data_IF_361747839722
#
_entry.id   IF_361747839722
#
_cell.length_a   1.000
_cell.length_b   1.000
_cell.length_c   1.000
_cell.angle_alpha   90.00
_cell.angle_beta   90.00
_cell.angle_gamma   90.00
#
_symmetry.space_group_name_H-M   'P 1'
#
loop_
_entity.id
_entity.type
_entity.pdbx_description
1 polymer ?
#
# COMPACT_ATOMS: atom_id res chain seq x y z
N UNK A 1 2.36 -12.64 2.40
CA UNK A 1 0.90 -12.05 2.03
C UNK A 1 0.33 -11.63 3.29
N UNK A 2 0.22 -10.40 3.78
CA UNK A 2 -0.43 -9.71 5.24
C UNK A 2 -1.24 -8.18 4.53
N UNK A 3 -1.90 -7.73 5.35
CA UNK A 3 -3.26 -6.46 5.12
C UNK A 3 -2.16 -5.55 5.75
N UNK A 4 -2.43 -4.64 4.92
CA UNK A 4 -1.59 -3.28 4.94
C UNK A 4 -2.76 -2.17 4.56
N UNK A 5 -2.48 -1.35 5.73
CA UNK A 5 -2.94 -0.06 5.35
C UNK A 5 -2.50 0.97 3.99
N UNK A 6 -3.12 1.18 3.22
CA UNK A 6 -2.28 2.50 1.85
C UNK A 6 -3.34 3.45 1.65
N UNK A 7 -2.69 4.57 2.07
CA UNK A 7 -2.58 5.61 1.28
C UNK A 7 -1.72 6.63 0.72
N UNK A 8 -2.59 7.53 0.08
CA UNK A 8 -1.90 8.39 -1.55
C UNK A 8 -2.08 9.60 -0.49
N UNK A 9 -1.07 10.67 -1.06
CA UNK A 9 -0.93 11.97 -0.83
C UNK A 9 -0.81 12.66 -2.31
N UNK A 10 -0.06 13.26 -2.27
CA UNK A 10 -0.11 14.36 -3.47
C UNK A 10 1.27 13.79 -4.35
N UNK A 11 2.20 13.24 -3.13
CA UNK A 11 3.46 13.46 -3.62
C UNK A 11 3.94 11.87 -3.24
N UNK A 12 3.36 11.18 -2.27
CA UNK A 12 3.80 9.92 -1.76
C UNK A 12 2.66 9.00 -1.53
N UNK A 13 3.01 7.44 -1.83
CA UNK A 13 2.03 6.27 -1.47
C UNK A 13 3.00 5.82 -0.44
N UNK A 14 2.23 5.18 0.65
CA UNK A 14 2.36 5.38 1.84
C UNK A 14 1.94 3.53 2.10
N UNK A 15 2.57 2.83 2.93
CA UNK A 15 1.88 1.76 2.95
C UNK A 15 2.14 1.36 4.57
N UNK A 16 1.50 1.00 5.39
CA UNK A 16 1.06 0.71 6.73
C UNK A 16 1.18 -0.53 7.06
N UNK A 17 1.54 -1.22 8.13
CA UNK A 17 1.02 -2.64 8.46
C UNK A 17 -0.24 -2.94 8.93
N UNK A 18 -1.02 -3.73 8.79
CA UNK A 18 -2.39 -3.18 9.73
C UNK A 18 -2.48 -4.09 10.96
N UNK A 19 -1.56 -5.45 11.20
CA UNK A 19 -1.24 -6.02 12.30
C UNK A 19 -0.58 -5.40 13.08
N UNK A 20 -0.36 -5.18 14.48
CA UNK A 20 0.84 -5.33 15.50
C UNK A 20 1.38 -5.91 15.60
N UNK A 21 2.78 -6.08 14.69
CA UNK A 21 3.73 -6.45 15.18
C UNK A 21 4.39 -8.26 15.22
N UNK A 22 3.75 -8.73 15.23
CA UNK A 22 3.57 -10.41 15.29
C UNK A 22 4.82 -11.11 15.41
N UNK A 23 5.92 -10.67 13.60
CA UNK A 23 6.37 -11.35 13.60
C UNK A 23 8.10 -10.75 14.40
N UNK A 24 7.69 -9.36 15.05
CA UNK A 24 8.60 -8.74 15.97
C UNK A 24 8.87 -9.09 17.29
N UNK A 25 7.47 -9.86 18.01
CA UNK A 25 7.38 -9.78 19.05
C UNK A 25 7.41 -11.28 19.24
N UNK A 26 6.59 -12.11 18.50
CA UNK A 26 6.59 -13.80 18.64
C UNK A 26 7.44 -14.14 18.61
N UNK A 27 8.27 -14.25 16.72
CA UNK A 27 9.46 -15.02 16.66
C UNK A 27 10.53 -14.27 16.59
N UNK A 28 10.92 -13.17 17.30
CA UNK A 28 12.16 -12.81 17.31
C UNK A 28 11.94 -11.75 18.38
N UNK A 29 13.00 -11.88 19.65
CA UNK A 29 12.66 -11.76 21.04
C UNK A 29 13.73 -9.88 20.65
N UNK A 30 13.50 -9.22 19.92
CA UNK A 30 14.67 -7.92 19.54
C UNK A 30 14.52 -6.69 19.93
N UNK A 31 15.20 -6.03 21.06
CA UNK A 31 14.29 -4.73 21.79
C UNK A 31 14.18 -3.69 20.78
N UNK A 32 13.00 -2.85 20.72
CA UNK A 32 12.05 -2.43 19.94
C UNK A 32 12.74 -0.47 19.84
N UNK A 33 13.74 -0.34 19.16
CA UNK A 33 14.99 0.13 19.28
C UNK A 33 14.24 1.67 18.15
N UNK A 34 12.91 1.83 18.20
CA UNK A 34 12.39 2.56 17.20
C UNK A 34 12.04 4.14 17.94
N UNK A 35 13.09 5.13 17.63
CA UNK A 35 12.85 6.42 18.35
C UNK A 35 12.62 7.82 17.61
N UNK A 36 11.85 7.34 16.71
CA UNK A 36 11.38 8.45 15.71
C UNK A 36 9.98 8.42 14.83
N UNK A 37 9.92 9.94 14.83
CA UNK A 37 7.88 10.03 14.87
C UNK A 37 8.00 9.04 12.72
N UNK A 38 9.47 9.17 12.39
CA UNK A 38 9.37 8.96 10.88
C UNK A 38 8.91 6.97 10.95
N UNK A 39 9.16 6.61 11.70
CA UNK A 39 8.76 4.94 11.68
C UNK A 39 6.94 4.79 11.66
N UNK A 40 6.34 5.46 12.43
CA UNK A 40 4.85 5.15 12.74
C UNK A 40 4.18 5.67 11.42
N UNK A 41 4.97 6.12 10.56
CA UNK A 41 4.11 6.48 9.20
C UNK A 41 3.33 5.50 8.44
N UNK A 42 4.44 4.43 8.45
CA UNK A 42 5.00 3.10 7.82
C UNK A 42 5.98 3.68 6.46
N UNK A 43 5.84 2.73 5.11
CA UNK A 43 6.94 2.48 4.59
C UNK A 43 6.36 3.59 3.45
N UNK A 44 6.93 4.59 3.28
CA UNK A 44 6.75 6.04 2.41
C UNK A 44 7.65 5.95 1.02
N UNK A 45 6.68 5.75 -0.31
CA UNK A 45 7.18 5.65 -1.53
C UNK A 45 7.11 6.81 -1.79
N UNK A 46 7.68 7.86 -2.81
CA UNK A 46 7.69 8.83 -3.49
C UNK A 46 7.34 8.54 -4.67
N UNK A 47 6.13 9.23 -4.93
CA UNK A 47 5.15 9.24 -6.20
C UNK A 47 6.35 9.15 -7.63
N UNK A 48 7.19 10.40 -7.40
CA UNK A 48 8.26 10.44 -8.53
C UNK A 48 9.25 9.28 -8.49
N UNK A 49 9.64 8.59 -7.64
CA UNK A 49 10.01 7.31 -7.64
C UNK A 49 9.83 6.41 -8.55
N UNK A 50 8.42 5.77 -8.60
CA UNK A 50 7.76 4.86 -9.47
C UNK A 50 8.19 4.92 -11.07
N UNK A 51 8.42 3.82 -11.34
CA UNK A 51 9.10 3.85 -13.11
C UNK A 51 7.59 3.10 -13.72
N UNK A 52 7.23 2.23 -13.02
CA UNK A 52 5.64 1.73 -13.83
C UNK A 52 4.41 1.18 -12.44
N UNK A 53 3.49 1.30 -12.63
CA UNK A 53 2.49 0.57 -12.00
C UNK A 53 1.69 -0.43 -13.63
N UNK A 54 1.95 -1.57 -12.92
CA UNK A 54 0.45 -2.30 -13.75
C UNK A 54 -0.25 -2.54 -13.30
N UNK A 55 -1.59 -2.28 -13.73
CA UNK A 55 -2.83 -2.58 -12.98
C UNK A 55 -3.64 -3.51 -13.81
N UNK A 56 -3.82 -4.57 -12.93
CA UNK A 56 -4.72 -5.75 -13.93
C UNK A 56 -6.33 -5.66 -12.47
N UNK A 57 -6.78 -6.28 -13.39
CA UNK A 57 -8.40 -6.63 -12.99
C UNK A 57 -8.36 -8.09 -12.21
N UNK A 58 -8.65 -8.40 -11.54
CA UNK A 58 -8.23 -9.59 -10.54
C UNK A 58 -9.69 -10.39 -10.23
N UNK A 59 -9.52 -11.64 -9.92
CA UNK A 59 -10.90 -12.21 -9.43
C UNK A 59 -12.09 -11.37 -8.20
N UNK A 60 -13.28 -11.63 -8.21
CA UNK A 60 -14.18 -11.14 -7.36
C UNK A 60 -14.01 -9.56 -7.51
N UNK A 61 -13.84 -8.82 -8.62
CA UNK A 61 -13.61 -7.31 -8.81
C UNK A 61 -12.65 -6.85 -7.83
N UNK A 62 -11.38 -7.22 -7.36
CA UNK A 62 -10.04 -7.22 -6.70
C UNK A 62 -9.27 -6.44 -7.92
N UNK A 63 -8.60 -5.48 -8.03
CA UNK A 63 -7.69 -4.93 -8.76
C UNK A 63 -6.00 -5.24 -8.08
N UNK A 64 -5.31 -5.64 -8.78
CA UNK A 64 -3.83 -5.85 -8.52
C UNK A 64 -3.17 -4.52 -9.02
N UNK A 65 -2.01 -4.04 -8.47
CA UNK A 65 -1.03 -3.55 -8.98
C UNK A 65 0.16 -3.92 -8.74
N UNK A 66 0.83 -3.99 -9.67
CA UNK A 66 2.15 -4.24 -9.45
C UNK A 66 3.27 -3.05 -9.96
N UNK A 67 4.02 -2.31 -8.66
CA UNK A 67 4.91 -0.91 -9.04
C UNK A 67 6.73 -1.43 -9.16
N UNK A 68 7.08 -1.23 -10.12
CA UNK A 68 8.56 -0.91 -10.64
C UNK A 68 8.88 0.38 -10.02
N UNK A 69 10.09 0.32 -8.71
CA UNK A 69 10.76 1.69 -8.53
C UNK A 69 11.59 2.08 -9.39
N UNK A 70 12.42 3.16 -9.80
CA UNK A 70 13.63 3.51 -10.49
C UNK A 70 14.92 2.63 -9.72
N UNK A 71 15.03 2.25 -8.90
CA UNK A 71 16.22 2.09 -8.18
C UNK A 71 16.24 0.23 -8.30
N UNK A 72 14.85 -0.21 -8.63
CA UNK A 72 14.85 -1.84 -9.51
C UNK A 72 13.94 -2.33 -8.00
N UNK A 73 13.57 -1.30 -7.26
CA UNK A 73 13.07 -2.10 -5.92
C UNK A 73 11.31 -2.26 -6.46
N UNK A 74 10.84 -3.12 -6.15
CA UNK A 74 9.04 -3.95 -6.57
C UNK A 74 8.11 -3.88 -5.10
N UNK A 75 7.29 -3.40 -5.66
CA UNK A 75 5.45 -3.14 -4.98
C UNK A 75 4.74 -4.41 -5.30
N UNK A 76 3.94 -5.52 -4.58
CA UNK A 76 2.69 -6.05 -5.22
C UNK A 76 1.66 -5.78 -4.44
N UNK A 77 0.55 -5.13 -5.06
CA UNK A 77 -0.78 -4.49 -3.97
C UNK A 77 -1.85 -5.25 -4.67
N UNK A 78 -2.52 -5.67 -4.05
CA UNK A 78 -3.91 -5.87 -3.81
C UNK A 78 -4.83 -5.56 -3.54
N UNK A 79 -6.06 -4.28 -4.31
CA UNK A 79 -7.26 -3.77 -3.38
C UNK A 79 -8.04 -4.78 -3.97
N UNK A 80 -8.86 -5.09 -2.79
CA UNK A 80 -9.91 -6.07 -2.48
C UNK A 80 -11.19 -5.19 -3.06
N UNK A 81 -12.43 -5.69 -3.37
CA UNK A 81 -13.32 -5.03 -3.46
C UNK A 81 -14.09 -4.36 -2.39
N UNK A 82 -13.94 -4.83 -1.09
CA UNK A 82 -14.97 -4.65 -0.47
C UNK A 82 -13.63 -4.94 1.43
N UNK A 83 -13.51 -3.51 2.38
CA UNK A 83 -12.86 -3.35 2.97
C UNK A 83 -12.98 -4.15 4.41
N UNK A 84 -13.07 -5.53 3.85
CA UNK A 84 -13.63 -6.02 5.08
C UNK A 84 -14.86 -6.95 5.13
N UNK A 85 -15.52 -7.69 6.24
CA UNK A 85 -16.41 -8.24 6.19
C UNK A 85 -17.53 -7.63 6.82
N UNK A 86 -18.94 -7.36 6.97
CA UNK A 86 -19.80 -6.97 7.67
C UNK A 86 -20.05 -5.28 8.19
N UNK A 87 -20.18 -4.40 7.57
CA UNK A 87 -19.31 -3.00 8.03
C UNK A 87 -18.08 -2.84 7.76
N UNK A 88 -17.33 -3.25 7.18
CA UNK A 88 -15.58 -3.21 7.21
C UNK A 88 -14.83 -2.02 6.75
N UNK A 89 -14.16 -1.26 6.35
CA UNK A 89 -13.37 0.05 6.50
C UNK A 89 -14.36 1.02 5.91
N UNK A 90 -14.83 2.32 6.72
CA UNK A 90 -15.11 3.25 6.11
C UNK A 90 -14.94 4.17 4.59
N UNK A 91 -15.75 4.11 3.77
CA UNK A 91 -15.08 4.81 2.72
C UNK A 91 -14.44 4.37 1.89
N UNK A 92 -14.00 2.92 2.05
CA UNK A 92 -13.24 1.62 1.15
C UNK A 92 -13.09 1.96 -0.38
N UNK A 93 -14.44 1.90 -0.53
CA UNK A 93 -14.52 2.25 -2.32
C UNK A 93 -14.10 3.13 -2.75
N UNK A 94 -14.71 4.79 -2.16
CA UNK A 94 -13.78 5.90 -2.14
C UNK A 94 -12.40 5.50 -2.54
N UNK A 95 -11.57 5.65 -1.43
CA UNK A 95 -10.30 5.56 -1.13
C UNK A 95 -9.49 4.43 -2.07
N UNK A 96 -10.29 3.52 -2.24
CA UNK A 96 -9.52 2.76 -2.82
C UNK A 96 -9.43 2.95 -4.70
N UNK A 97 -10.93 3.87 -5.27
CA UNK A 97 -10.45 4.19 -6.56
C UNK A 97 -10.09 5.41 -6.55
N UNK A 98 -9.70 6.43 -5.98
CA UNK A 98 -8.82 7.45 -6.14
C UNK A 98 -7.64 6.79 -5.84
N UNK A 99 -7.16 5.98 -5.16
CA UNK A 99 -5.83 6.03 -5.44
C UNK A 99 -5.27 4.92 -6.59
N UNK A 100 -6.16 3.79 -7.00
CA UNK A 100 -6.28 3.15 -8.34
C UNK A 100 -6.06 4.42 -9.12
N UNK A 101 -6.56 5.05 -8.91
CA UNK A 101 -6.80 5.78 -10.37
C UNK A 101 -5.85 6.73 -10.69
N UNK A 102 -5.11 7.78 -9.52
CA UNK A 102 -3.70 8.33 -9.00
C UNK A 102 -2.65 7.30 -9.77
N UNK A 103 -2.96 6.06 -9.34
CA UNK A 103 -1.82 5.13 -9.77
C UNK A 103 -2.21 5.14 -11.33
N UNK A 104 -2.96 4.79 -11.67
CA UNK A 104 -3.23 4.85 -13.13
C UNK A 104 -2.32 6.32 -13.97
N UNK A 105 -3.10 7.23 -13.20
CA UNK A 105 -2.28 8.65 -13.87
C UNK A 105 -0.78 9.01 -13.77
N UNK A 106 -0.10 8.24 -12.90
CA UNK A 106 1.09 8.05 -13.36
C UNK A 106 1.61 7.20 -14.30
N UNK A 107 0.98 6.04 -14.74
CA UNK A 107 1.25 4.96 -15.46
C UNK A 107 1.47 5.85 -16.33
N UNK A 108 0.17 6.70 -17.41
CA UNK A 108 -0.44 7.53 -18.86
C UNK A 108 0.89 9.03 -18.87
N UNK A 109 1.43 9.92 -17.51
CA UNK A 109 2.29 10.51 -17.70
C UNK A 109 3.59 10.58 -18.14
N UNK A 110 3.56 9.90 -19.52
CA UNK A 110 5.04 9.18 -20.15
C UNK A 110 4.34 9.78 -21.52
#
# INVERSE_FOLDING_TARGET
RFDVYIGITKDYLIVSECEKRKYLNEFYHVPDLRRTVAEDIGVCFPLADIQSCEIKNAIMGAVNCSITLKNGGFLKLQFPKRGGLGKGMPRHTEYREKIIEKLIALNGSR
#
